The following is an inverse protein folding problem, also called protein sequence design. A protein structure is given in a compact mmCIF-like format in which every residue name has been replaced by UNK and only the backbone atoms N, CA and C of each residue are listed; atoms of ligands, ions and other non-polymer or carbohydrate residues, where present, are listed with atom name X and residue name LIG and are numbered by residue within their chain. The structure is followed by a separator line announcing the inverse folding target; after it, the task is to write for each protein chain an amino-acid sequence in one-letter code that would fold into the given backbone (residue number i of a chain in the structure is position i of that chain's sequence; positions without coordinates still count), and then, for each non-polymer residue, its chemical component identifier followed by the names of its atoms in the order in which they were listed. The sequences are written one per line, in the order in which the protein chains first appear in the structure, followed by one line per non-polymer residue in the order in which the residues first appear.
data_IF_296047333172
#
_entry.id   IF_296047333172
#
_cell.length_a   1.000
_cell.length_b   1.000
_cell.length_c   1.000
_cell.angle_alpha   90.00
_cell.angle_beta   90.00
_cell.angle_gamma   90.00
#
_symmetry.space_group_name_H-M   'P 1'
#
loop_
_entity.id
_entity.type
_entity.pdbx_description
1 polymer ?
#
# COMPACT_ATOMS: atom_id res chain seq x y z
N UNK A 1 11.52 16.27 23.93
CA UNK A 1 12.20 16.88 22.55
C UNK A 1 11.46 18.28 22.33
N UNK A 2 11.70 18.84 21.67
CA UNK A 2 11.34 19.97 21.60
C UNK A 2 11.23 19.85 20.14
N UNK A 3 10.02 19.75 19.41
CA UNK A 3 9.61 19.96 17.84
C UNK A 3 10.26 21.46 17.29
N UNK A 4 10.43 21.38 16.01
CA UNK A 4 10.94 22.49 14.91
C UNK A 4 9.53 23.31 14.93
N UNK A 5 8.44 23.20 15.08
CA UNK A 5 7.24 23.58 14.66
C UNK A 5 6.11 23.33 15.84
N UNK A 6 6.63 23.81 17.55
CA UNK A 6 5.80 23.71 18.17
C UNK A 6 4.21 24.03 18.75
N UNK A 7 4.34 25.01 17.91
CA UNK A 7 3.09 25.16 17.99
C UNK A 7 2.09 24.94 17.12
N UNK A 8 2.21 23.64 15.96
CA UNK A 8 1.44 23.13 15.20
C UNK A 8 1.74 21.74 15.91
N UNK A 9 2.48 21.25 16.17
CA UNK A 9 2.61 19.71 17.14
C UNK A 9 2.21 19.70 18.10
N UNK A 10 2.21 20.75 19.13
CA UNK A 10 1.76 20.60 20.02
C UNK A 10 0.19 20.85 20.29
N UNK A 11 -0.31 21.37 19.37
CA UNK A 11 -1.64 22.02 19.10
C UNK A 11 -3.03 20.15 18.75
N UNK A 12 -1.89 19.83 17.34
CA UNK A 12 -2.26 19.04 16.61
C UNK A 12 -2.06 17.16 17.31
N UNK A 13 -0.64 17.52 17.50
CA UNK A 13 -0.53 15.68 18.10
C UNK A 13 0.29 16.01 19.23
N UNK A 14 -0.78 16.01 20.41
CA UNK A 14 -0.48 15.92 21.82
C UNK A 14 0.03 14.84 21.75
N UNK A 15 1.37 14.46 22.27
CA UNK A 15 2.28 13.53 22.55
C UNK A 15 1.87 13.23 23.93
N UNK A 16 0.37 12.96 24.47
CA UNK A 16 0.18 12.06 25.77
C UNK A 16 1.29 10.99 25.97
N UNK A 17 0.78 10.34 27.10
CA UNK A 17 2.00 9.25 27.16
C UNK A 17 1.87 7.89 26.93
N UNK A 18 0.25 8.00 26.41
CA UNK A 18 -0.44 7.09 25.51
C UNK A 18 0.16 7.09 23.91
N UNK A 19 -0.22 7.88 23.31
CA UNK A 19 0.39 8.05 21.97
C UNK A 19 1.61 8.01 21.85
N UNK A 20 2.74 8.60 22.94
CA UNK A 20 4.50 7.87 22.90
C UNK A 20 4.24 6.73 22.89
N UNK A 21 3.80 5.83 23.92
CA UNK A 21 4.07 4.43 23.97
C UNK A 21 3.59 3.75 22.69
N UNK A 22 2.32 4.20 21.93
CA UNK A 22 2.35 3.91 20.94
C UNK A 22 3.28 3.71 19.72
N UNK A 23 3.86 5.27 19.67
CA UNK A 23 5.05 5.63 18.64
C UNK A 23 6.47 4.82 18.81
N UNK A 24 6.43 4.26 20.41
CA UNK A 24 7.67 3.42 20.97
C UNK A 24 7.67 2.09 20.80
N UNK A 25 6.33 1.76 20.38
CA UNK A 25 5.91 0.49 20.30
C UNK A 25 6.61 0.01 18.24
N UNK A 26 6.14 0.61 17.59
CA UNK A 26 6.53 0.42 16.46
C UNK A 26 8.18 0.65 15.99
N UNK A 27 8.72 1.57 16.98
CA UNK A 27 10.53 1.33 17.05
C UNK A 27 10.90 0.21 17.51
N UNK A 28 10.29 0.46 18.93
CA UNK A 28 11.22 -1.03 20.09
C UNK A 28 10.34 -2.17 19.70
N UNK A 29 9.50 -2.86 19.35
CA UNK A 29 8.95 -4.35 19.35
C UNK A 29 7.85 -4.05 17.91
N UNK A 30 5.93 -3.88 18.14
CA UNK A 30 5.37 -4.08 16.94
C UNK A 30 4.60 -3.39 17.59
N UNK A 31 4.20 -2.23 16.28
CA UNK A 31 2.45 -1.65 16.56
C UNK A 31 1.63 -2.53 15.35
N UNK A 32 0.67 -2.01 15.34
CA UNK A 32 0.05 -2.61 14.55
C UNK A 32 -1.64 -1.77 14.51
N UNK A 33 -2.40 -1.63 13.06
CA UNK A 33 -3.45 -0.41 12.83
C UNK A 33 -3.90 -0.74 11.70
N UNK A 34 -5.44 -0.50 11.55
CA UNK A 34 -5.96 -0.90 10.20
C UNK A 34 -5.98 1.02 9.66
N UNK A 35 -5.41 0.71 8.21
CA UNK A 35 -4.99 1.93 7.40
C UNK A 35 -6.48 1.56 6.42
N UNK A 36 -6.46 3.06 6.17
CA UNK A 36 -7.75 3.03 5.31
C UNK A 36 -6.67 3.25 4.36
N UNK A 37 -6.83 2.71 3.17
CA UNK A 37 -6.26 3.10 1.60
C UNK A 37 -7.58 3.13 0.81
N UNK A 38 -7.98 3.63 -0.23
CA UNK A 38 -8.47 3.67 -1.64
C UNK A 38 -7.63 2.40 -2.58
N UNK A 39 -8.22 1.24 -2.85
CA UNK A 39 -8.15 0.42 -3.63
C UNK A 39 -8.66 0.33 -4.67
N UNK A 40 -7.79 0.88 -6.04
CA UNK A 40 -8.44 1.01 -7.48
C UNK A 40 -7.96 -0.18 -8.30
N UNK A 41 -9.01 -1.54 -8.55
CA UNK A 41 -8.64 -3.00 -9.23
C UNK A 41 -8.58 -1.98 -11.37
N UNK A 42 -7.60 -2.37 -11.81
CA UNK A 42 -7.19 -1.98 -12.44
C UNK A 42 -7.09 -3.44 -13.62
N UNK A 43 -8.08 -3.50 -15.03
CA UNK A 43 -8.22 -4.72 -15.55
C UNK A 43 -8.00 -4.72 -17.06
N UNK A 44 -7.67 -5.51 -17.57
CA UNK A 44 -8.24 -5.74 -19.04
C UNK A 44 -6.55 -5.80 -20.03
N UNK A 45 -6.99 -6.38 -21.46
CA UNK A 45 -5.68 -6.45 -22.27
C UNK A 45 -4.30 -5.58 -22.38
N UNK A 46 -5.18 -4.45 -22.24
CA UNK A 46 -4.15 -3.31 -22.22
C UNK A 46 -3.85 -2.71 -20.69
N UNK A 47 -4.38 -2.97 -19.75
CA UNK A 47 -4.26 -2.48 -18.30
C UNK A 47 -2.43 -2.48 -18.32
N UNK A 48 -1.60 -3.34 -18.10
CA UNK A 48 -0.38 -2.73 -18.54
C UNK A 48 0.55 -1.49 -19.16
N UNK A 49 0.14 -1.58 -20.61
CA UNK A 49 0.29 -0.40 -21.37
C UNK A 49 -0.20 0.69 -20.45
N UNK A 50 -1.51 0.89 -20.28
CA UNK A 50 -2.22 1.75 -19.74
C UNK A 50 -1.46 2.44 -18.37
N UNK A 51 -1.57 1.62 -17.78
CA UNK A 51 -0.38 1.84 -16.80
C UNK A 51 1.10 2.22 -16.96
N UNK A 52 1.53 1.65 -18.06
CA UNK A 52 3.07 2.17 -17.80
C UNK A 52 2.82 3.60 -18.41
N UNK A 53 2.29 3.86 -19.11
CA UNK A 53 1.92 5.49 -19.90
C UNK A 53 1.68 6.66 -19.21
N UNK A 54 1.28 6.07 -17.06
CA UNK A 54 0.67 7.04 -16.64
C UNK A 54 1.70 7.00 -15.26
N UNK A 55 2.83 6.18 -15.33
CA UNK A 55 3.21 6.09 -14.24
C UNK A 55 4.84 6.39 -14.40
N UNK A 56 5.63 7.09 -14.21
CA UNK A 56 7.03 7.24 -14.53
C UNK A 56 7.88 6.00 -14.07
N UNK A 57 7.69 5.32 -13.36
CA UNK A 57 8.47 4.21 -13.30
C UNK A 57 7.85 2.96 -13.91
N UNK A 58 8.33 2.12 -14.24
CA UNK A 58 8.25 1.14 -15.09
C UNK A 58 7.63 -0.32 -14.66
N UNK A 59 6.05 -0.30 -15.44
CA UNK A 59 4.75 -0.97 -14.39
C UNK A 59 5.07 -2.57 -15.60
N UNK A 60 5.69 -2.52 -17.04
CA UNK A 60 5.78 -3.85 -17.75
C UNK A 60 6.54 -4.96 -17.40
N UNK A 61 7.56 -4.17 -16.13
CA UNK A 61 8.34 -5.25 -15.92
C UNK A 61 8.33 -5.75 -14.23
N UNK A 62 7.06 -5.16 -14.01
CA UNK A 62 6.53 -5.88 -12.62
C UNK A 62 6.51 -7.06 -12.27
N UNK A 63 6.87 -7.75 -11.84
CA UNK A 63 6.65 -9.26 -11.39
C UNK A 63 5.55 -9.68 -10.83
N UNK A 64 4.47 -10.73 -11.16
CA UNK A 64 3.58 -11.56 -10.64
C UNK A 64 3.61 -11.40 -9.15
N UNK A 65 2.73 -11.08 -8.06
CA UNK A 65 2.98 -10.87 -6.70
C UNK A 65 3.74 -9.91 -6.27
N UNK A 66 4.13 -8.99 -7.15
CA UNK A 66 5.33 -7.76 -6.86
C UNK A 66 4.14 -6.56 -6.95
N UNK A 67 5.07 -5.51 -5.98
CA UNK A 67 4.08 -4.00 -5.74
C UNK A 67 5.46 -3.15 -6.15
N UNK A 68 5.16 -2.17 -6.30
CA UNK A 68 5.87 -1.16 -7.02
C UNK A 68 5.11 0.65 -6.75
N UNK A 69 5.86 1.56 -5.54
CA UNK A 69 6.06 2.63 -5.58
C UNK A 69 5.88 3.46 -6.34
N UNK A 70 5.66 4.45 -6.89
CA UNK A 70 5.41 5.36 -7.88
C UNK A 70 4.80 6.68 -7.62
N UNK A 71 4.70 7.83 -8.58
CA UNK A 71 3.76 8.73 -8.61
C UNK A 71 2.92 9.05 -9.67
N UNK A 72 2.36 9.47 -9.95
CA UNK A 72 1.07 10.03 -10.67
C UNK A 72 1.45 11.33 -11.40
N UNK A 73 1.60 11.34 -12.29
CA UNK A 73 2.31 12.94 -12.94
C UNK A 73 1.38 13.84 -13.79
N UNK A 74 0.97 15.18 -13.02
CA UNK A 74 0.02 15.75 -14.63
C UNK A 74 1.18 16.02 -15.80
N UNK A 75 0.91 16.34 -17.10
CA UNK A 75 1.54 17.14 -18.43
C UNK A 75 2.40 18.16 -18.24
N UNK A 76 2.50 18.76 -16.72
CA UNK A 76 3.12 19.57 -16.55
C UNK A 76 4.76 19.43 -14.94
N UNK A 77 4.88 17.65 -14.47
CA UNK A 77 5.61 16.74 -14.24
C UNK A 77 5.25 17.28 -12.65
N UNK A 78 3.47 17.69 -12.48
CA UNK A 78 3.83 18.09 -11.38
C UNK A 78 2.69 16.32 -10.63
N UNK A 79 3.16 16.39 -9.15
CA UNK A 79 2.72 15.27 -8.32
C UNK A 79 0.78 15.69 -8.49
N UNK A 80 0.03 14.80 -8.90
CA UNK A 80 -1.13 14.35 -8.65
C UNK A 80 -1.57 13.43 -7.31
N UNK A 81 -0.47 12.37 -7.32
CA UNK A 81 -0.62 11.37 -6.20
C UNK A 81 1.12 10.42 -6.21
N UNK A 82 0.66 10.27 -4.41
CA UNK A 82 1.72 8.79 -5.28
C UNK A 82 1.39 7.56 -4.89
N UNK A 83 1.46 6.74 -5.74
CA UNK A 83 0.92 5.06 -5.63
C UNK A 83 1.45 4.19 -5.42
N UNK A 84 0.94 3.35 -4.86
CA UNK A 84 1.36 1.58 -4.66
C UNK A 84 0.62 0.95 -5.89
N UNK A 85 1.51 0.71 -6.81
CA UNK A 85 0.69 -0.60 -8.28
C UNK A 85 1.60 -2.08 -7.60
N UNK A 86 0.27 -3.05 -7.21
CA UNK A 86 0.34 -4.00 -7.27
C UNK A 86 0.19 -4.99 -8.42
N UNK A 87 0.78 -6.03 -8.96
CA UNK A 87 0.74 -6.47 -10.01
C UNK A 87 0.06 -8.13 -9.69
N UNK A 88 -1.39 -8.34 -9.09
CA UNK A 88 -2.55 -9.33 -8.86
C UNK A 88 -2.06 -10.73 -10.00
N UNK A 89 -2.60 -10.37 -11.24
CA UNK A 89 -2.28 -11.09 -12.23
C UNK A 89 -1.69 -10.62 -13.50
N UNK A 90 -1.94 -11.01 -14.35
CA UNK A 90 -1.36 -10.76 -15.62
C UNK A 90 -2.17 -9.77 -15.70
N UNK A 91 -3.38 -9.47 -16.54
CA UNK A 91 -3.86 -8.28 -17.01
C UNK A 91 -5.10 -7.53 -15.49
N UNK A 92 -4.22 -8.13 -14.49
CA UNK A 92 -4.91 -7.40 -13.21
C UNK A 92 -3.91 -6.71 -12.01
N UNK A 93 -4.31 -5.17 -12.11
CA UNK A 93 -3.66 -4.68 -10.96
C UNK A 93 -4.40 -3.87 -10.10
N UNK A 94 -3.77 -3.77 -8.86
CA UNK A 94 -4.42 -3.12 -7.65
C UNK A 94 -3.37 -1.58 -8.01
N UNK A 95 -4.48 -0.78 -7.66
CA UNK A 95 -3.10 0.87 -7.37
C UNK A 95 -3.84 1.34 -6.16
N UNK A 96 -3.32 1.60 -5.18
CA UNK A 96 -3.55 1.76 -3.77
C UNK A 96 -3.11 3.61 -4.00
N UNK A 97 -4.05 4.40 -3.70
CA UNK A 97 -4.31 5.60 -3.86
C UNK A 97 -4.93 6.79 -2.59
N UNK A 98 -4.43 7.71 -2.45
CA UNK A 98 -5.66 8.94 -1.45
C UNK A 98 -6.45 9.51 -2.20
N UNK A 99 -5.94 9.27 -3.36
CA UNK A 99 -6.98 10.66 -4.48
C UNK A 99 -7.86 10.11 -5.34
N UNK A 100 -8.35 8.77 -4.75
CA UNK A 100 -8.94 8.26 -6.03
C UNK A 100 -10.09 8.81 -6.96
N UNK A 101 -10.81 10.21 -6.71
CA UNK A 101 -11.91 10.86 -7.52
C UNK A 101 -10.70 11.75 -8.79
N UNK A 102 -9.05 12.04 -8.19
CA UNK A 102 -8.71 12.72 -9.30
C UNK A 102 -8.04 11.70 -10.20
N UNK A 103 -7.88 10.49 -9.28
CA UNK A 103 -7.19 9.34 -10.37
C UNK A 103 -8.11 8.98 -11.95
N UNK A 104 -9.44 8.85 -11.10
CA UNK A 104 -10.22 8.50 -11.78
C UNK A 104 -10.60 9.34 -13.22
N UNK A 105 -10.66 10.65 -12.55
CA UNK A 105 -10.62 12.14 -13.71
C UNK A 105 -9.26 11.68 -14.58
N UNK A 106 -8.38 11.31 -14.08
CA UNK A 106 -6.91 11.03 -15.12
C UNK A 106 -6.58 10.06 -15.83
N UNK A 107 -7.50 9.14 -15.41
CA UNK A 107 -7.81 7.66 -16.26
C UNK A 107 -8.53 7.78 -17.10
N UNK A 108 -9.47 8.26 -17.04
CA UNK A 108 -10.69 8.53 -17.87
C UNK A 108 -10.14 9.72 -19.47
N UNK A 109 -9.30 10.51 -18.92
CA UNK A 109 -8.69 11.65 -20.05
C UNK A 109 -7.29 10.64 -20.46
N UNK A 110 -6.86 9.83 -20.44
CA UNK A 110 -5.64 8.92 -20.81
C UNK A 110 -6.11 7.40 -21.23
N UNK A 111 -7.40 7.34 -21.13
CA UNK A 111 -8.04 5.41 -21.51
C UNK A 111 -7.77 5.59 -23.23
N UNK A 112 -8.21 6.59 -23.81
CA UNK A 112 -8.07 6.61 -25.72
C UNK A 112 -8.61 5.27 -25.72
N UNK A 113 -8.36 4.52 -26.63
CA UNK A 113 -9.05 3.60 -27.17
C UNK A 113 -8.71 1.91 -26.46
N UNK A 114 -7.58 1.81 -26.16
CA UNK A 114 -7.27 1.36 -24.67
C UNK A 114 -8.37 0.25 -24.00
N UNK A 115 -8.42 -0.83 -23.91
CA UNK A 115 -9.13 -2.00 -23.20
C UNK A 115 -8.78 -2.09 -22.44
N UNK A 116 -9.30 -1.50 -21.40
CA UNK A 116 -8.80 -1.26 -19.69
C UNK A 116 -9.93 -0.63 -18.92
N UNK A 117 -10.12 -1.53 -17.71
CA UNK A 117 -11.60 -1.16 -16.85
C UNK A 117 -11.05 -0.76 -15.83
N UNK A 118 -11.44 0.40 -14.59
CA UNK A 118 -11.25 0.35 -13.59
C UNK A 118 -12.19 0.42 -12.90
N UNK A 119 -11.93 -0.26 -11.52
CA UNK A 119 -13.05 -0.19 -10.04
C UNK A 119 -12.87 0.02 -8.85
N UNK A 120 -13.78 0.70 -8.19
CA UNK A 120 -13.17 0.89 -6.78
C UNK A 120 -13.46 -0.28 -5.62
N UNK A 121 -12.45 -1.06 -5.46
CA UNK A 121 -12.62 -1.87 -4.42
C UNK A 121 -12.31 -2.35 -3.13
N UNK A 122 -12.08 -0.70 -2.88
CA UNK A 122 -11.79 -0.49 -1.58
C UNK A 122 -12.51 -0.78 -0.07
N UNK A 123 -13.80 -0.82 -0.66
CA UNK A 123 -14.93 -1.37 0.52
C UNK A 123 -14.96 -3.25 0.59
N UNK A 124 -14.58 -3.68 -0.10
CA UNK A 124 -14.27 -5.58 -0.59
C UNK A 124 -12.76 -5.47 0.14
N UNK A 125 -12.16 -5.13 0.95
CA UNK A 125 -10.76 -5.27 1.45
C UNK A 125 -10.47 -4.63 2.63
N UNK A 126 -10.43 -4.71 3.69
CA UNK A 126 -9.28 -4.13 4.65
C UNK A 126 -7.99 -4.64 4.98
N UNK A 127 -7.55 -3.22 4.90
CA UNK A 127 -5.45 -3.73 5.42
C UNK A 127 -5.58 -3.16 6.87
N UNK A 128 -4.84 -4.18 7.33
CA UNK A 128 -3.96 -3.77 8.65
C UNK A 128 -2.27 -3.65 8.73
N UNK A 129 -2.23 -3.00 8.92
CA UNK A 129 0.00 -2.38 8.91
C UNK A 129 0.58 -3.05 10.07
N UNK A 130 1.62 -3.73 10.31
CA UNK A 130 1.70 -4.40 11.41
C UNK A 130 3.27 -4.15 11.34
N UNK A 131 3.95 -3.44 12.02
CA UNK A 131 5.22 -2.59 11.79
C UNK A 131 5.73 -2.81 12.73
N UNK A 132 7.26 -2.62 12.41
CA UNK A 132 8.03 -2.75 13.77
C UNK A 132 8.99 -4.19 14.22
N UNK A 133 10.21 -3.63 14.83
CA UNK A 133 11.16 -5.21 14.86
C UNK A 133 10.59 -6.70 15.18
N UNK A 134 9.86 -6.35 15.81
CA UNK A 134 9.21 -7.83 15.83
C UNK A 134 7.64 -8.00 15.50
N UNK A 135 7.49 -7.58 14.16
CA UNK A 135 6.26 -7.22 12.92
C UNK A 135 6.63 -8.95 12.55
N UNK A 136 7.68 -9.77 12.12
CA UNK A 136 8.13 -10.57 11.73
C UNK A 136 7.28 -12.03 12.49
N UNK A 137 7.82 -12.01 13.26
CA UNK A 137 7.44 -12.93 14.83
C UNK A 137 6.18 -12.85 14.96
N UNK A 138 5.47 -11.27 14.87
CA UNK A 138 3.89 -11.05 15.55
C UNK A 138 2.93 -11.88 14.42
N UNK A 139 3.79 -11.64 12.75
CA UNK A 139 2.91 -12.11 11.73
C UNK A 139 2.72 -13.50 11.64
N UNK A 140 4.18 -14.21 11.51
CA UNK A 140 4.65 -15.86 11.88
C UNK A 140 3.27 -16.32 12.71
N UNK A 141 2.86 -15.55 13.91
CA UNK A 141 2.44 -16.52 14.99
C UNK A 141 1.29 -16.46 14.66
N UNK A 142 0.37 -15.59 13.53
CA UNK A 142 -0.78 -15.70 13.10
C UNK A 142 -1.13 -16.36 11.62
N UNK A 143 -0.28 -16.08 11.01
CA UNK A 143 -0.22 -16.80 9.42
C UNK A 143 -0.25 -19.03 9.59
N UNK A 144 -0.59 -19.44 8.95
CA UNK A 144 -0.57 -20.98 8.61
C UNK A 144 0.70 -21.30 7.94
N UNK A 145 0.81 -19.86 6.86
CA UNK A 145 1.79 -20.60 6.07
C UNK A 145 3.27 -19.01 6.53
N UNK A 146 4.12 -19.74 6.93
CA UNK A 146 5.47 -18.76 7.36
C UNK A 146 5.70 -17.61 6.22
N UNK A 147 6.10 -16.55 7.15
CA UNK A 147 6.56 -15.82 6.11
C UNK A 147 7.87 -15.09 5.43
N UNK A 148 8.48 -16.03 6.53
CA UNK A 148 10.57 -15.20 6.44
C UNK A 148 10.91 -15.25 5.10
N UNK A 149 10.56 -16.18 4.42
CA UNK A 149 11.08 -16.33 2.33
C UNK A 149 11.00 -15.18 1.62
N UNK A 150 9.37 -14.34 2.24
CA UNK A 150 8.77 -13.63 1.57
C UNK A 150 9.60 -12.08 1.53
N UNK A 151 9.98 -11.80 -0.06
CA UNK A 151 10.45 -10.65 -0.05
C UNK A 151 9.84 -9.47 -0.04
N UNK A 152 10.74 -7.96 0.10
CA UNK A 152 10.30 -7.01 0.12
C UNK A 152 9.54 -6.67 -0.91
N UNK A 153 8.31 -5.68 -0.52
CA UNK A 153 7.06 -5.50 -2.01
C UNK A 153 6.85 -7.00 -2.51
N UNK A 154 6.45 -7.61 -1.69
CA UNK A 154 6.02 -9.01 -2.39
C UNK A 154 4.71 -9.34 -1.46
N UNK A 155 3.84 -9.38 -2.14
CA UNK A 155 2.26 -9.98 -1.93
C UNK A 155 1.92 -11.03 -2.16
N UNK A 156 1.81 -12.45 -1.02
CA UNK A 156 1.21 -13.63 -1.27
C UNK A 156 -0.23 -13.67 -0.34
N UNK A 157 -0.78 -14.91 -1.56
CA UNK A 157 -1.75 -15.32 0.01
C UNK A 157 -1.45 -16.32 0.74
N UNK A 158 -2.31 -16.12 1.73
CA UNK A 158 -2.08 -16.53 3.11
C UNK A 158 -3.20 -17.05 4.08
N UNK A 159 -3.66 -17.60 5.05
CA UNK A 159 -4.24 -17.92 6.18
C UNK A 159 -4.07 -17.15 7.30
N UNK A 160 -5.13 -17.01 7.97
CA UNK A 160 -5.29 -16.50 9.38
C UNK A 160 -6.36 -17.41 9.85
N UNK A 161 -6.66 -17.94 10.86
CA UNK A 161 -7.90 -18.57 11.43
C UNK A 161 -8.74 -18.96 11.03
N UNK A 162 -8.31 -19.96 9.23
CA UNK A 162 -9.02 -20.24 8.74
C UNK A 162 -9.41 -19.07 7.43
N UNK A 163 -9.23 -18.02 7.72
CA UNK A 163 -9.72 -17.08 6.90
C UNK A 163 -8.54 -16.50 5.93
N UNK A 164 -9.21 -16.40 4.62
CA UNK A 164 -8.18 -16.72 3.63
C UNK A 164 -7.57 -15.04 3.61
N UNK A 165 -6.31 -14.61 3.00
CA UNK A 165 -5.67 -13.10 3.31
C UNK A 165 -4.76 -12.86 2.51
N UNK A 166 -4.50 -12.03 2.07
CA UNK A 166 -3.23 -11.45 1.22
C UNK A 166 -2.15 -10.78 2.40
N UNK A 167 -0.80 -11.32 2.40
CA UNK A 167 -0.07 -10.99 2.85
C UNK A 167 0.96 -10.33 2.77
N UNK A 168 1.96 -8.99 2.39
CA UNK A 168 2.27 -7.95 1.81
C UNK A 168 3.32 -7.34 2.57
N UNK A 169 4.73 -8.11 1.98
CA UNK A 169 5.59 -7.43 2.98
C UNK A 169 6.30 -5.97 2.82
N UNK A 170 5.40 -4.95 3.26
CA UNK A 170 5.75 -3.65 2.82
C UNK A 170 5.57 -2.75 3.93
N UNK A 171 5.64 -1.51 3.89
CA UNK A 171 5.82 -0.46 4.98
C UNK A 171 6.37 0.59 4.64
N UNK A 172 5.44 1.81 5.36
CA UNK A 172 5.88 3.29 4.86
C UNK A 172 6.31 3.89 6.41
N UNK A 173 6.48 3.78 7.70
CA UNK A 173 6.53 4.07 8.53
C UNK A 173 8.01 4.13 8.69
N UNK A 174 9.14 3.74 7.94
CA UNK A 174 10.35 3.59 8.35
C UNK A 174 11.21 2.50 8.85
N UNK A 175 9.88 1.50 9.09
CA UNK A 175 11.04 0.46 9.92
C UNK A 175 11.14 -0.72 8.89
N UNK A 176 12.08 -1.53 9.05
CA UNK A 176 12.86 -2.38 8.80
C UNK A 176 11.77 -3.35 7.78
N UNK A 177 10.96 -4.26 8.62
CA UNK A 177 10.13 -4.79 8.80
C UNK A 177 8.82 -4.72 9.20
N UNK A 178 8.25 -4.89 8.28
CA UNK A 178 6.91 -4.50 8.03
C UNK A 178 5.98 -5.70 7.29
N UNK A 179 4.97 -5.51 7.38
CA UNK A 179 3.49 -6.07 6.48
C UNK A 179 2.40 -5.65 6.56
N UNK A 180 1.58 -5.70 5.39
CA UNK A 180 0.22 -5.36 5.32
C UNK A 180 -0.63 -6.48 5.42
N UNK A 181 -1.55 -6.83 5.69
CA UNK A 181 -2.59 -7.75 5.61
C UNK A 181 -3.90 -7.12 5.03
N UNK A 182 -4.31 -7.91 4.14
CA UNK A 182 -5.58 -7.69 3.15
C UNK A 182 -6.76 -8.64 3.44
N UNK A 183 -7.68 -8.33 3.62
CA UNK A 183 -8.91 -9.92 4.37
C UNK A 183 -10.00 -8.70 3.68
#
# INVERSE_FOLDING_TARGET
MKYPYPVMYQNVYCYDEMKRAEHMAVRETVGWYLWTHQIVEVTGKDATAFLENLFPKPIGNLALSRERYTTMLDENAQIIDDVVVMRMEEERYWVSTLFRADMFIWFEAHKGELDVHWEDVTKKWEMYAVQGPKALEMVNSLVETPVDSQKFFQILPNRIDGIDVLINRAGFTGEKIGFEIYY
#
